data_IF_523600828163
#
_entry.id   IF_523600828163
#
_cell.length_a   1.000
_cell.length_b   1.000
_cell.length_c   1.000
_cell.angle_alpha   90.00
_cell.angle_beta   90.00
_cell.angle_gamma   90.00
#
_symmetry.space_group_name_H-M   'P 1'
#
loop_
_entity.id
_entity.type
_entity.pdbx_description
1 polymer ?
#
# COMPACT_ATOMS: atom_id res chain seq x y z
N UNK A 1 -10.41 -12.41 12.96
CA UNK A 1 -9.46 -11.66 13.07
C UNK A 1 -8.34 -11.76 11.81
N UNK A 2 -8.14 -11.00 10.75
CA UNK A 2 -6.79 -11.37 9.70
C UNK A 2 -5.66 -10.73 10.47
N UNK A 3 -4.79 -11.16 10.98
CA UNK A 3 -3.49 -11.02 11.94
C UNK A 3 -2.47 -9.88 10.69
N UNK A 4 -2.81 -10.51 9.72
CA UNK A 4 -1.80 -9.92 8.46
C UNK A 4 -2.52 -8.50 8.61
N UNK A 5 -3.69 -8.45 8.40
CA UNK A 5 -4.38 -7.18 7.88
C UNK A 5 -4.30 -5.91 9.21
N UNK A 6 -4.28 -6.03 10.55
CA UNK A 6 -3.58 -5.75 11.59
C UNK A 6 -2.06 -5.65 11.61
N UNK A 7 -1.56 -6.62 11.42
CA UNK A 7 0.27 -5.98 11.12
C UNK A 7 0.30 -4.99 10.05
N UNK A 8 0.05 -5.19 9.18
CA UNK A 8 -0.13 -3.78 7.94
C UNK A 8 -0.54 -2.68 8.33
N UNK A 9 -1.46 -2.42 8.90
CA UNK A 9 -2.55 -1.41 9.53
C UNK A 9 -1.04 -0.60 10.59
N UNK A 10 -0.53 -1.38 11.72
CA UNK A 10 0.43 -1.34 12.65
C UNK A 10 1.51 -0.49 12.14
N UNK A 11 2.38 -1.21 10.38
CA UNK A 11 3.48 -0.92 10.06
C UNK A 11 3.09 0.37 8.99
N UNK A 12 1.90 0.53 8.98
CA UNK A 12 1.97 2.02 8.01
C UNK A 12 1.57 3.42 9.34
N UNK A 13 0.84 2.23 10.38
CA UNK A 13 0.68 4.11 11.51
C UNK A 13 2.12 4.41 11.72
N UNK A 14 3.15 2.95 11.87
CA UNK A 14 4.47 3.43 11.62
C UNK A 14 4.99 4.45 10.47
N UNK A 15 4.98 4.44 9.23
CA UNK A 15 5.25 4.70 8.17
C UNK A 15 4.86 6.04 8.26
N UNK A 16 3.50 6.90 8.77
CA UNK A 16 3.28 7.94 9.16
C UNK A 16 4.35 8.48 9.94
N UNK A 17 4.64 8.21 10.50
CA UNK A 17 5.47 8.72 12.08
C UNK A 17 7.05 9.01 11.28
N UNK A 18 7.34 8.09 10.60
CA UNK A 18 8.34 8.34 9.51
C UNK A 18 8.85 9.61 8.73
N UNK A 19 8.05 9.27 8.05
CA UNK A 19 7.64 10.29 6.94
C UNK A 19 6.90 11.92 7.43
N UNK A 20 6.29 11.69 8.36
CA UNK A 20 5.92 12.80 9.25
C UNK A 20 4.43 13.58 9.02
N UNK A 21 3.84 12.85 8.28
CA UNK A 21 2.08 13.33 7.51
C UNK A 21 1.60 11.53 7.83
N UNK A 22 0.28 11.70 7.99
CA UNK A 22 -0.55 10.90 7.95
C UNK A 22 -0.62 10.05 6.38
N UNK A 23 -0.67 8.81 6.86
CA UNK A 23 -0.54 7.88 5.43
C UNK A 23 -1.62 6.57 5.91
N UNK A 24 -2.92 6.79 4.81
CA UNK A 24 -4.09 5.93 4.29
C UNK A 24 -3.66 5.10 4.52
N UNK A 25 -4.56 4.04 5.41
CA UNK A 25 -4.08 2.13 4.98
C UNK A 25 -5.69 1.89 4.93
N UNK A 26 -5.77 1.11 3.92
CA UNK A 26 -6.91 0.18 3.24
C UNK A 26 -6.63 -0.91 2.67
N UNK A 27 -7.50 -1.72 2.84
CA UNK A 27 -7.45 -3.41 2.47
C UNK A 27 -8.48 -3.33 1.54
N UNK A 28 -8.61 -5.04 0.68
CA UNK A 28 -9.92 -5.20 0.01
C UNK A 28 -9.96 -5.02 -1.78
N UNK A 29 -10.07 -5.48 -2.30
CA UNK A 29 -10.04 -5.50 -3.82
C UNK A 29 -10.01 -3.57 -4.04
N UNK A 30 -10.06 -3.64 -5.50
CA UNK A 30 -9.56 -2.26 -5.57
C UNK A 30 -11.24 -1.37 -5.75
N UNK A 31 -12.21 -2.24 -5.82
CA UNK A 31 -13.69 -1.28 -5.96
C UNK A 31 -13.94 -1.18 -4.51
N UNK A 32 -13.74 -1.51 -3.83
CA UNK A 32 -14.09 -1.25 -2.25
C UNK A 32 -12.86 -0.51 -1.63
N UNK A 33 -11.52 -0.17 -2.19
CA UNK A 33 -10.97 0.73 -1.36
C UNK A 33 -11.14 2.01 -2.56
N UNK A 34 -11.65 2.28 -3.56
CA UNK A 34 -11.81 3.31 -4.49
C UNK A 34 -13.34 3.74 -4.03
N UNK A 35 -14.09 2.85 -3.76
CA UNK A 35 -15.35 3.14 -3.06
C UNK A 35 -15.36 3.91 -1.63
N UNK A 36 -13.83 3.69 -0.98
CA UNK A 36 -13.70 4.28 0.64
C UNK A 36 -13.59 5.39 0.72
N UNK A 37 -12.37 5.63 -0.47
CA UNK A 37 -11.83 7.22 -0.80
C UNK A 37 -12.68 7.93 -1.50
N UNK A 38 -13.68 7.59 -1.97
CA UNK A 38 -14.67 8.23 -2.75
C UNK A 38 -15.53 8.79 -1.82
N UNK A 39 -15.77 8.01 -0.71
CA UNK A 39 -16.91 8.25 0.36
C UNK A 39 -15.68 9.39 1.74
N UNK A 40 -14.94 9.08 1.64
CA UNK A 40 -13.91 10.15 2.46
C UNK A 40 -13.71 11.38 1.62
N UNK A 41 -13.89 11.24 0.53
CA UNK A 41 -13.67 12.74 -0.07
C UNK A 41 -14.65 14.00 -0.10
N UNK A 42 -15.91 12.74 0.77
CA UNK A 42 -16.99 13.78 0.54
C UNK A 42 -17.34 14.48 1.44
N UNK A 43 -16.55 14.13 3.07
CA UNK A 43 -17.18 14.17 4.29
C UNK A 43 -15.67 15.44 4.41
N UNK A 44 -15.64 16.69 5.00
CA UNK A 44 -14.24 17.70 5.26
C UNK A 44 -13.67 17.22 6.07
N UNK A 45 -14.38 16.75 7.08
CA UNK A 45 -13.44 16.16 7.92
C UNK A 45 -12.11 14.59 7.14
N UNK A 46 -12.00 14.09 6.10
CA UNK A 46 -12.08 13.29 6.38
C UNK A 46 -11.04 13.26 5.02
N UNK A 47 -11.78 14.24 3.88
CA UNK A 47 -11.38 14.44 2.38
C UNK A 47 -9.49 14.56 2.41
N UNK A 48 -8.80 15.87 3.36
CA UNK A 48 -7.56 16.15 3.56
C UNK A 48 -6.61 14.50 3.99
N UNK A 49 -7.22 13.48 4.37
CA UNK A 49 -6.94 12.35 4.92
C UNK A 49 -7.35 11.18 4.02
N UNK A 50 -7.66 11.48 2.54
CA UNK A 50 -7.16 10.11 1.64
C UNK A 50 -5.92 9.55 0.99
N UNK A 51 -4.83 10.90 0.77
CA UNK A 51 -3.69 10.56 0.23
C UNK A 51 -2.78 10.93 1.46
N UNK A 52 -1.46 10.35 0.96
CA UNK A 52 -0.92 9.32 0.79
C UNK A 52 -1.37 7.85 1.14
N UNK A 53 -1.36 6.98 0.54
CA UNK A 53 -2.57 6.16 0.95
C UNK A 53 -1.56 4.55 0.28
N UNK A 54 -1.76 4.01 1.22
CA UNK A 54 -1.21 2.36 1.43
C UNK A 54 -2.22 1.24 1.14
N UNK A 55 -2.64 0.17 0.08
CA UNK A 55 -3.29 -0.64 -0.37
C UNK A 55 -3.01 -2.05 0.01
N UNK A 56 -3.51 -2.99 0.87
CA UNK A 56 -3.49 -4.33 0.71
C UNK A 56 -4.13 -4.73 -0.23
N UNK A 57 -3.69 -5.44 -1.38
CA UNK A 57 -5.01 -6.32 -2.05
C UNK A 57 -5.69 -7.25 -1.46
N UNK A 58 -6.91 -8.01 -1.84
CA UNK A 58 -7.26 -8.70 -0.79
C UNK A 58 -8.39 -9.67 -2.04
N UNK A 59 -8.23 -10.70 -2.15
CA UNK A 59 -7.99 -11.97 -1.06
C UNK A 59 -6.78 -12.11 -1.39
N UNK A 60 -5.84 -12.59 -0.33
CA UNK A 60 -4.49 -13.38 -0.64
C UNK A 60 -4.33 -14.73 0.13
N UNK A 61 -3.38 -15.27 -0.88
CA UNK A 61 -3.04 -16.61 -0.34
C UNK A 61 -2.03 -16.94 1.31
N UNK A 62 -2.48 -17.88 2.14
CA UNK A 62 -2.05 -17.94 3.04
C UNK A 62 -1.21 -19.73 3.08
N UNK A 63 0.22 -19.80 2.75
CA UNK A 63 0.69 -21.15 3.10
C UNK A 63 0.63 -21.43 4.52
N UNK A 64 -0.02 -22.34 5.12
CA UNK A 64 -0.06 -22.71 6.41
C UNK A 64 0.80 -24.53 6.21
N UNK A 65 1.43 -24.86 5.18
CA UNK A 65 2.07 -26.02 5.16
C UNK A 65 3.01 -26.43 6.19
N UNK A 66 3.79 -25.18 6.67
CA UNK A 66 4.82 -25.40 7.56
C UNK A 66 4.29 -24.53 9.19
N UNK A 67 4.30 -25.91 10.04
CA UNK A 67 3.60 -25.55 11.74
C UNK A 67 4.25 -24.17 11.95
N UNK A 68 5.46 -23.44 12.07
CA UNK A 68 5.99 -22.70 12.51
C UNK A 68 5.97 -21.23 11.95
N UNK A 69 5.65 -21.03 11.11
CA UNK A 69 5.45 -20.12 9.65
C UNK A 69 4.36 -20.49 8.63
N UNK A 70 4.07 -19.07 8.09
CA UNK A 70 2.77 -19.12 7.18
C UNK A 70 3.20 -18.24 6.29
N UNK A 71 3.48 -18.58 5.10
CA UNK A 71 3.88 -18.19 4.07
C UNK A 71 2.72 -17.46 2.94
N UNK A 72 3.45 -15.83 2.62
CA UNK A 72 2.25 -15.53 2.23
C UNK A 72 2.77 -14.51 1.01
N UNK A 73 2.14 -14.75 -0.38
CA UNK A 73 2.56 -13.57 -1.35
C UNK A 73 1.47 -12.72 -1.30
N UNK A 74 1.77 -11.19 -0.98
CA UNK A 74 0.86 -10.07 -0.95
C UNK A 74 1.00 -8.74 -2.43
N UNK A 75 0.32 -8.23 -2.70
CA UNK A 75 0.51 -7.14 -3.55
C UNK A 75 -0.05 -5.90 -2.65
N UNK A 76 0.15 -4.84 -3.12
CA UNK A 76 0.30 -3.57 -2.18
C UNK A 76 0.12 -2.55 -3.57
N UNK A 77 -0.79 -1.32 -3.12
CA UNK A 77 -0.09 -0.01 -4.00
C UNK A 77 0.07 1.03 -3.25
N UNK A 78 0.44 1.77 -3.53
CA UNK A 78 0.93 2.92 -2.76
C UNK A 78 0.40 4.17 -3.64
N UNK A 79 -0.73 5.29 -3.51
CA UNK A 79 -1.10 5.67 -3.87
C UNK A 79 -1.62 7.80 -3.86
N UNK A 80 -1.07 8.35 -4.78
CA UNK A 80 -0.88 9.89 -4.11
C UNK A 80 -2.10 10.70 -4.99
N UNK A 81 -2.48 11.44 -4.50
CA UNK A 81 -3.64 12.69 -5.53
C UNK A 81 -2.78 13.42 -6.69
N UNK A 82 -2.89 13.44 -7.38
CA UNK A 82 -2.60 13.98 -9.02
C UNK A 82 -2.96 14.63 -9.95
N UNK A 83 -2.43 16.08 -10.44
CA UNK A 83 -3.33 16.93 -10.93
C UNK A 83 -3.38 15.85 -13.33
N UNK A 84 -4.16 16.19 -13.65
CA UNK A 84 -3.89 15.17 -15.28
C UNK A 84 -3.39 15.87 -16.38
N UNK A 85 -3.16 17.33 -15.89
CA UNK A 85 -1.90 18.33 -16.81
C UNK A 85 -1.19 18.15 -16.56
N UNK A 86 -0.25 17.27 -15.48
CA UNK A 86 0.80 17.05 -15.20
C UNK A 86 1.87 16.37 -15.92
N UNK A 87 2.79 17.22 -16.29
CA UNK A 87 3.98 15.84 -17.06
C UNK A 87 4.62 14.66 -16.65
N UNK A 88 5.34 14.08 -17.24
CA UNK A 88 6.07 13.30 -16.30
C UNK A 88 7.32 13.50 -15.20
N UNK A 89 7.83 14.30 -16.18
CA UNK A 89 8.48 14.88 -15.46
C UNK A 89 8.38 15.77 -13.94
N UNK A 90 7.34 16.39 -14.03
CA UNK A 90 6.58 17.14 -12.90
C UNK A 90 5.40 15.98 -11.91
N UNK A 91 5.32 14.93 -12.63
CA UNK A 91 4.77 13.93 -11.49
C UNK A 91 6.02 12.79 -10.63
N UNK A 92 7.12 13.05 -11.82
CA UNK A 92 8.80 12.06 -10.93
C UNK A 92 9.18 12.89 -9.71
N UNK A 93 9.24 14.72 -9.52
CA UNK A 93 9.01 15.37 -8.72
C UNK A 93 8.25 15.40 -7.81
N UNK A 94 7.02 15.93 -8.19
CA UNK A 94 5.82 15.78 -6.90
C UNK A 94 5.29 14.98 -6.02
N UNK A 95 5.15 14.25 -7.53
CA UNK A 95 3.80 12.75 -6.94
C UNK A 95 5.18 11.40 -6.35
N UNK A 96 6.38 10.86 -7.07
CA UNK A 96 7.26 10.12 -6.86
C UNK A 96 8.25 10.39 -5.65
N UNK A 97 9.59 11.37 -5.93
CA UNK A 97 10.29 11.81 -5.43
C UNK A 97 9.87 12.26 -4.03
N UNK A 98 8.46 13.26 -3.97
CA UNK A 98 8.49 14.10 -2.79
C UNK A 98 7.67 13.13 -1.64
N UNK A 99 6.92 12.31 -2.25
CA UNK A 99 5.59 11.61 -1.68
C UNK A 99 6.02 9.95 -1.60
N UNK A 100 5.83 9.40 -2.58
CA UNK A 100 5.62 7.99 -3.12
C UNK A 100 7.10 7.50 -2.57
N UNK A 101 8.26 7.54 -2.85
CA UNK A 101 9.72 7.09 -2.48
C UNK A 101 9.83 7.05 -1.43
N UNK A 102 9.65 8.04 -0.12
CA UNK A 102 9.46 8.07 1.36
C UNK A 102 8.70 7.46 1.43
N UNK A 103 7.09 7.29 1.25
CA UNK A 103 6.44 6.15 1.90
C UNK A 103 6.68 4.81 1.44
N UNK A 104 7.12 4.58 0.53
CA UNK A 104 7.93 3.05 0.09
C UNK A 104 9.00 2.75 0.82
N UNK A 105 10.00 3.79 0.69
CA UNK A 105 11.74 3.11 1.68
C UNK A 105 11.01 2.96 3.09
N UNK A 106 10.18 3.75 3.91
CA UNK A 106 9.53 3.30 5.12
C UNK A 106 8.87 2.12 5.20
N UNK A 107 8.30 2.25 4.24
CA UNK A 107 7.21 0.92 4.81
C UNK A 107 7.87 -0.65 4.64
N UNK A 108 8.91 -0.63 3.16
CA UNK A 108 10.05 -1.99 3.16
C UNK A 108 11.13 -1.72 4.41
N UNK A 109 11.58 -0.44 4.73
CA UNK A 109 12.16 -0.82 5.97
C UNK A 109 11.83 -1.28 7.39
N UNK A 110 10.09 -0.69 7.44
CA UNK A 110 9.49 -1.69 8.25
C UNK A 110 8.68 -2.87 8.35
N UNK A 111 8.66 -3.01 7.55
CA UNK A 111 8.59 -4.47 7.09
C UNK A 111 9.95 -5.07 7.41
N UNK A 112 11.24 -5.11 6.91
CA UNK A 112 12.43 -5.68 7.18
C UNK A 112 12.72 -5.63 8.64
N UNK A 113 12.33 -4.97 9.05
CA UNK A 113 12.63 -4.78 10.66
C UNK A 113 11.47 -5.43 11.82
N UNK A 114 10.08 -5.75 11.01
CA UNK A 114 9.37 -6.15 12.39
C UNK A 114 9.71 -7.24 12.74
N UNK A 115 9.41 -7.74 13.72
CA UNK A 115 9.82 -8.87 14.51
C UNK A 115 8.82 -10.05 13.99
N UNK A 116 7.47 -9.97 13.75
CA UNK A 116 6.44 -10.81 13.31
C UNK A 116 6.71 -11.57 12.41
N UNK A 117 7.57 -10.21 11.06
CA UNK A 117 8.10 -11.70 9.91
C UNK A 117 9.57 -12.13 9.93
N UNK A 118 9.43 -13.20 9.19
CA UNK A 118 11.09 -14.01 9.23
C UNK A 118 11.16 -13.09 7.73
N UNK A 119 12.34 -12.42 7.75
CA UNK A 119 12.97 -12.05 6.56
C UNK A 119 14.24 -12.54 6.01
N UNK A 120 14.90 -13.51 7.29
CA UNK A 120 15.96 -14.54 6.50
C UNK A 120 17.30 -13.40 6.60
N UNK A 121 18.30 -14.15 6.19
CA UNK A 121 19.61 -13.38 6.29
C UNK A 121 19.62 -11.99 5.12
N UNK A 122 20.20 -11.19 5.72
CA UNK A 122 19.96 -9.77 5.10
C UNK A 122 19.10 -9.11 4.67
N UNK A 123 17.97 -9.27 5.64
CA UNK A 123 17.13 -8.21 5.81
C UNK A 123 16.48 -7.80 4.58
N UNK A 124 16.27 -8.85 3.39
CA UNK A 124 15.70 -8.28 1.95
C UNK A 124 14.29 -8.79 1.84
N UNK A 125 13.53 -7.56 1.50
CA UNK A 125 12.03 -8.15 1.41
C UNK A 125 11.45 -7.89 -0.25
N UNK A 126 11.77 -9.90 -0.33
CA UNK A 126 11.32 -9.45 -2.05
C UNK A 126 10.10 -9.35 -2.85
N UNK A 127 10.41 -8.57 -3.30
CA UNK A 127 8.85 -7.94 -4.15
C UNK A 127 9.79 -7.74 -5.60
N UNK A 128 8.55 -7.18 -6.60
CA UNK A 128 8.54 -6.22 -7.48
C UNK A 128 7.54 -4.88 -7.25
N UNK A 129 8.75 -4.09 -7.70
CA UNK A 129 8.01 -2.36 -7.64
C UNK A 129 8.03 -2.15 -9.01
N UNK A 130 6.71 -1.32 -9.27
CA UNK A 130 6.46 -0.92 -10.87
C UNK A 130 6.14 0.94 -10.24
N UNK A 131 6.62 1.56 -10.67
CA UNK A 131 6.09 2.98 -10.96
C UNK A 131 5.09 3.31 -12.25
N UNK A 132 3.61 3.86 -11.24
CA UNK A 132 2.87 3.77 -12.18
C UNK A 132 2.15 5.42 -12.51
N UNK A 133 3.00 5.83 -13.48
CA UNK A 133 2.35 7.05 -13.68
C UNK A 133 1.18 7.22 -14.70
N UNK A 134 0.82 5.80 -15.21
CA UNK A 134 -0.62 5.78 -16.23
C UNK A 134 -1.72 6.13 -15.37
N UNK A 135 -1.43 6.07 -14.32
CA UNK A 135 -3.17 6.22 -13.79
C UNK A 135 -3.44 7.50 -13.61
N UNK A 136 -2.71 8.95 -13.42
CA UNK A 136 -2.56 9.78 -13.21
C UNK A 136 -3.36 10.35 -14.74
N UNK A 137 -3.19 9.87 -16.23
CA UNK A 137 -3.38 10.04 -17.17
C UNK A 137 -4.60 9.93 -17.65
N UNK A 138 -5.07 8.17 -17.14
CA UNK A 138 -5.77 7.45 -18.00
C UNK A 138 -7.33 7.51 -16.88
N UNK A 139 -7.31 7.84 -16.01
CA UNK A 139 -7.76 7.38 -14.97
C UNK A 139 -7.41 5.63 -14.79
N UNK A 140 -8.10 5.33 -13.65
CA UNK A 140 -8.28 4.29 -12.47
C UNK A 140 -9.65 3.38 -13.67
N UNK A 141 -9.67 2.73 -13.77
CA UNK A 141 -11.07 2.13 -14.45
C UNK A 141 -11.35 0.21 -13.45
N UNK A 142 -12.35 0.14 -12.89
CA UNK A 142 -12.21 -0.81 -12.04
C UNK A 142 -13.07 -1.97 -13.56
N UNK A 143 -13.20 -3.32 -13.05
CA UNK A 143 -14.24 -3.96 -14.18
C UNK A 143 -15.83 -3.68 -14.31
N UNK A 144 -16.23 -3.03 -14.00
CA UNK A 144 -17.50 -1.87 -14.01
C UNK A 144 -17.45 -0.72 -14.47
N UNK A 145 -16.62 -0.11 -15.61
CA UNK A 145 -16.82 1.48 -16.11
C UNK A 145 -17.35 2.67 -15.53
N UNK A 146 -17.22 2.33 -13.75
CA UNK A 146 -17.06 3.66 -13.29
C UNK A 146 -16.17 4.58 -12.72
N UNK A 147 -15.65 5.57 -13.59
CA UNK A 147 -14.85 6.22 -13.63
C UNK A 147 -14.10 6.47 -12.03
N UNK A 148 -13.22 6.09 -11.28
CA UNK A 148 -12.74 6.47 -9.69
C UNK A 148 -12.30 8.21 -10.26
N UNK A 149 -13.07 8.92 -9.60
CA UNK A 149 -13.09 10.35 -9.66
C UNK A 149 -11.58 11.08 -9.39
N UNK A 150 -11.19 10.43 -8.55
CA UNK A 150 -9.93 11.25 -8.55
C UNK A 150 -8.53 10.59 -9.29
N UNK A 151 -8.17 11.10 -9.82
CA UNK A 151 -6.34 10.97 -10.57
C UNK A 151 -5.47 10.28 -9.45
N UNK A 152 -4.70 9.22 -9.95
CA UNK A 152 -3.68 9.37 -8.63
C UNK A 152 -2.26 8.74 -9.40
N UNK A 153 -1.22 9.21 -8.76
CA UNK A 153 -0.22 8.56 -9.03
C UNK A 153 0.16 7.43 -7.97
N UNK A 154 0.77 6.12 -8.82
CA UNK A 154 1.29 5.31 -7.76
C UNK A 154 2.18 4.25 -8.01
N UNK A 155 2.50 3.53 -6.66
CA UNK A 155 3.76 2.56 -6.96
C UNK A 155 2.89 1.21 -6.59
N UNK A 156 3.09 0.02 -7.50
CA UNK A 156 2.62 -1.41 -7.62
C UNK A 156 3.33 -1.90 -7.00
N UNK A 157 3.74 -2.92 -5.86
CA UNK A 157 4.20 -3.88 -5.34
C UNK A 157 3.62 -4.93 -5.48
N UNK A 158 3.84 -5.72 -5.88
CA UNK A 158 3.85 -7.27 -6.47
C UNK A 158 4.32 -8.29 -5.82
N UNK A 159 4.71 -9.62 -5.90
CA UNK A 159 5.15 -10.80 -5.19
C UNK A 159 5.60 -10.44 -4.10
N UNK A 160 5.24 -9.72 -3.04
CA UNK A 160 5.98 -9.33 -1.76
C UNK A 160 5.48 -10.38 -0.93
N UNK A 161 6.76 -11.46 -0.76
CA UNK A 161 6.81 -12.57 -0.37
C UNK A 161 7.52 -12.49 1.28
N UNK A 162 6.26 -12.97 2.20
CA UNK A 162 6.47 -12.54 3.55
C UNK A 162 6.44 -14.08 3.94
N UNK A 163 7.03 -14.52 5.54
CA UNK A 163 6.91 -15.58 6.27
C UNK A 163 6.47 -15.20 7.12
N UNK A 164 5.50 -15.28 7.86
CA UNK A 164 4.66 -14.64 9.06
C UNK A 164 5.56 -15.79 10.73
N UNK A 165 5.67 -15.28 11.63
CA UNK A 165 5.61 -16.25 12.54
C UNK A 165 4.64 -16.53 13.42
N UNK A 166 4.13 -17.94 13.28
CA UNK A 166 2.59 -18.31 13.75
C UNK A 166 3.19 -17.45 15.42
N UNK A 167 2.49 -16.38 15.51
CA UNK A 167 2.47 -16.06 17.38
C UNK A 167 1.40 -17.28 17.91
N UNK A 168 2.14 -18.57 18.31
CA UNK A 168 1.09 -18.74 19.76
C UNK A 168 1.04 -18.10 20.69
N UNK A 169 0.54 -17.48 20.66
CA UNK A 169 -0.51 -17.07 21.99
C UNK A 169 -0.49 -18.11 23.14
N UNK A 170 0.15 -18.04 23.90
CA UNK A 170 0.71 -18.95 25.24
C UNK A 170 -0.21 -18.63 26.42
#
# INVERSE_FOLDING_TARGET
>A
MNVLVDIFRDIVAGVSKDVGYMVNYQFGDWQYMAKTLSAMGKAPVTAGRKYPMIGLYSPFDEDKSNPSLTSVSLSLIIAVNTLGNYTNEERLEKSFKATLYPVYDSLIRRISNDRKFDIGPGAIVSHVKTDNFRYGRAGVYGEGKSEFDDRIDAIDIKDLRLNVKNITCR
#
